data_IF_991492344921
#
_entry.id   IF_991492344921
#
_cell.length_a   1.000
_cell.length_b   1.000
_cell.length_c   1.000
_cell.angle_alpha   90.00
_cell.angle_beta   90.00
_cell.angle_gamma   90.00
#
_symmetry.space_group_name_H-M   'P 1'
#
loop_
_entity.id
_entity.type
_entity.pdbx_description
1 polymer ?
#
# COMPACT_ATOMS: atom_id res chain seq x y z
N UNK A 1 -2.95 -4.95 2.57
CA UNK A 1 -3.47 -3.88 3.23
C UNK A 1 -2.21 -2.95 2.87
N UNK A 2 -2.15 -1.97 3.53
CA UNK A 2 -0.89 -0.72 2.92
C UNK A 2 -0.43 -0.09 4.62
N UNK A 3 0.74 -0.50 4.23
CA UNK A 3 0.88 0.49 6.36
C UNK A 3 0.97 -0.75 7.30
N UNK A 4 0.23 -0.67 8.47
CA UNK A 4 0.59 -1.21 9.63
C UNK A 4 -0.91 -1.94 9.40
N UNK A 5 -1.10 -3.07 9.91
CA UNK A 5 -2.35 -3.72 9.93
C UNK A 5 -3.07 -3.61 11.43
N UNK A 6 -3.72 -4.49 11.31
CA UNK A 6 -4.70 -4.27 12.80
C UNK A 6 -4.41 -5.65 13.50
N UNK A 7 -3.02 -6.42 13.17
CA UNK A 7 -2.59 -7.38 13.89
C UNK A 7 -0.98 -7.25 14.32
N UNK A 8 -0.84 -5.81 13.81
CA UNK A 8 0.64 -5.25 14.09
C UNK A 8 1.38 -5.73 12.80
N UNK A 9 1.69 -5.93 11.94
CA UNK A 9 2.58 -5.93 10.70
C UNK A 9 2.21 -4.68 9.92
N UNK A 10 3.85 -4.62 9.21
CA UNK A 10 3.93 -3.85 8.99
C UNK A 10 3.96 -3.90 7.49
N UNK A 11 3.59 -3.41 6.25
CA UNK A 11 3.79 -3.21 4.90
C UNK A 11 4.13 -2.46 4.46
N UNK A 12 5.25 -2.23 4.65
CA UNK A 12 6.06 -1.06 3.68
C UNK A 12 6.04 -0.27 2.05
N UNK A 13 6.05 0.59 1.56
CA UNK A 13 6.42 0.81 0.59
C UNK A 13 7.03 -0.23 -0.49
N UNK A 14 7.96 -0.17 0.04
CA UNK A 14 8.93 -1.03 -0.37
C UNK A 14 8.04 -2.60 -0.83
N UNK A 15 7.77 -3.27 0.11
CA UNK A 15 6.98 -4.38 -0.13
C UNK A 15 6.23 -4.34 -0.80
N UNK A 16 5.16 -3.44 -1.11
CA UNK A 16 4.13 -3.41 -1.81
C UNK A 16 4.77 -3.52 -3.22
N UNK A 17 5.41 -2.19 -3.41
CA UNK A 17 6.30 -3.17 -4.60
C UNK A 17 6.57 -3.86 -5.25
N UNK A 18 7.55 -4.93 -4.10
CA UNK A 18 7.90 -6.13 -4.40
C UNK A 18 6.30 -7.15 -4.75
N UNK A 19 5.82 -6.84 -3.83
CA UNK A 19 4.12 -7.53 -4.03
C UNK A 19 3.84 -7.09 -5.82
N UNK A 20 3.55 -5.58 -6.17
CA UNK A 20 3.11 -5.55 -7.33
C UNK A 20 3.96 -6.33 -8.55
N UNK A 21 5.42 -5.99 -8.17
CA UNK A 21 6.08 -6.74 -9.18
C UNK A 21 5.82 -8.29 -9.53
N UNK A 22 5.86 -9.00 -8.44
CA UNK A 22 5.11 -10.38 -8.58
C UNK A 22 4.00 -10.32 -8.88
N UNK A 23 2.70 -9.83 -8.69
CA UNK A 23 1.44 -9.50 -9.45
C UNK A 23 1.65 -9.60 -11.24
N UNK A 24 2.85 -8.69 -11.90
CA UNK A 24 3.01 -8.13 -13.15
C UNK A 24 3.72 -9.74 -13.63
N UNK A 25 4.64 -10.07 -12.92
CA UNK A 25 5.55 -11.24 -13.48
C UNK A 25 4.38 -12.49 -13.67
N UNK A 26 3.86 -12.44 -13.00
CA UNK A 26 2.60 -13.80 -13.08
C UNK A 26 1.08 -13.64 -13.55
N UNK A 27 1.10 -12.47 -14.08
CA UNK A 27 -0.31 -11.58 -14.85
C UNK A 27 -1.49 -12.00 -13.59
N UNK A 28 -1.72 -11.79 -12.74
CA UNK A 28 -2.48 -12.06 -12.06
C UNK A 28 -3.71 -11.13 -12.52
N UNK A 29 -4.79 -11.55 -12.22
CA UNK A 29 -6.42 -10.44 -12.37
C UNK A 29 -6.18 -9.52 -11.55
N UNK A 30 -5.74 -9.42 -10.34
CA UNK A 30 -5.94 -7.96 -9.88
C UNK A 30 -4.79 -8.04 -8.68
N UNK A 31 -4.64 -6.70 -8.24
CA UNK A 31 -4.04 -6.36 -6.96
C UNK A 31 -5.11 -5.50 -6.90
N UNK A 32 -4.77 -5.39 -5.38
CA UNK A 32 -5.68 -3.85 -4.36
C UNK A 32 -5.22 -3.60 -3.08
N UNK A 33 -5.56 -2.78 -2.46
CA UNK A 33 -5.00 -2.75 -0.92
C UNK A 33 -6.09 -1.92 -0.42
N UNK A 34 -6.17 -2.10 1.08
CA UNK A 34 -7.24 -1.70 1.96
C UNK A 34 -6.09 -0.63 2.70
N UNK A 35 -6.54 0.73 2.68
CA UNK A 35 -7.60 1.55 1.45
C UNK A 35 -6.97 2.66 1.45
N UNK A 36 -7.73 3.83 0.66
CA UNK A 36 -6.88 5.06 -0.42
C UNK A 36 -6.76 6.14 0.89
N UNK A 37 -7.76 6.09 1.55
CA UNK A 37 -8.09 7.19 2.66
C UNK A 37 -7.00 6.79 3.45
N UNK A 38 -5.77 5.93 3.64
CA UNK A 38 -4.80 5.86 4.53
C UNK A 38 -3.58 6.10 3.93
N UNK A 39 -3.57 6.38 2.45
CA UNK A 39 -2.71 6.22 1.81
C UNK A 39 -1.80 7.52 1.76
N UNK A 40 -1.15 8.11 2.93
CA UNK A 40 -0.56 9.25 3.37
C UNK A 40 0.10 9.46 4.60
N UNK A 41 1.47 9.89 5.27
CA UNK A 41 1.82 10.43 6.17
C UNK A 41 1.06 10.59 6.93
N UNK A 42 1.45 9.93 8.16
CA UNK A 42 0.52 10.22 9.57
C UNK A 42 0.85 11.52 9.83
N UNK A 43 -0.31 12.31 10.28
CA UNK A 43 -0.42 13.93 11.05
C UNK A 43 -1.32 14.11 11.99
N UNK A 44 -1.23 12.25 12.89
CA UNK A 44 -2.99 12.28 13.55
C UNK A 44 -3.60 11.64 13.12
N UNK A 45 -4.58 11.20 13.82
CA UNK A 45 -5.82 10.49 13.53
C UNK A 45 -6.15 8.95 13.92
N UNK A 46 -6.51 8.13 13.59
CA UNK A 46 -6.96 6.89 13.70
C UNK A 46 -6.20 6.12 12.60
N UNK A 47 -6.45 4.69 12.64
CA UNK A 47 -5.75 3.66 11.81
C UNK A 47 -6.47 3.82 10.33
N UNK A 48 -7.67 4.54 10.32
CA UNK A 48 -8.34 4.82 8.94
C UNK A 48 -7.89 6.06 8.32
N UNK A 49 -6.87 6.75 9.23
CA UNK A 49 -6.94 8.13 8.30
C UNK A 49 -5.51 8.12 7.71
N UNK A 50 -4.51 7.42 8.50
CA UNK A 50 -3.00 7.07 7.29
C UNK A 50 -2.33 5.66 7.64
N UNK A 51 -1.36 5.20 7.27
CA UNK A 51 -0.98 3.82 7.08
C UNK A 51 0.17 3.22 8.27
N UNK A 52 0.40 4.38 8.59
CA UNK A 52 1.31 4.10 9.65
C UNK A 52 2.99 4.20 9.67
N UNK A 53 3.20 4.10 8.16
CA UNK A 53 4.39 3.96 7.57
C UNK A 53 4.81 5.22 6.93
N UNK A 54 6.23 5.50 7.26
CA UNK A 54 7.29 6.43 6.62
C UNK A 54 6.77 6.17 5.06
N UNK A 55 5.90 7.19 4.46
CA UNK A 55 5.46 7.15 2.93
C UNK A 55 5.49 8.97 2.39
N UNK A 56 5.69 9.07 1.12
CA UNK A 56 4.69 10.55 0.73
C UNK A 56 3.22 10.52 0.23
N UNK A 57 2.88 11.03 -0.16
CA UNK A 57 1.03 11.23 -0.20
C UNK A 57 1.23 10.22 -1.98
N UNK A 58 0.14 9.24 -1.54
CA UNK A 58 -0.40 8.66 -2.49
C UNK A 58 1.21 7.34 -3.13
N UNK A 59 1.95 6.94 -2.15
CA UNK A 59 3.01 6.06 -2.97
C UNK A 59 2.56 4.82 -2.87
N UNK A 60 1.48 4.07 -2.26
CA UNK A 60 0.93 3.27 -2.33
C UNK A 60 -0.12 2.66 -3.99
N UNK A 61 -0.77 3.49 -4.11
CA UNK A 61 -1.85 3.84 -5.10
C UNK A 61 -0.79 4.65 -6.72
N UNK A 62 0.16 5.04 -6.32
CA UNK A 62 1.14 5.02 -7.43
C UNK A 62 2.12 3.53 -7.67
N UNK A 63 2.35 2.82 -6.87
CA UNK A 63 3.13 1.59 -7.02
C UNK A 63 1.83 0.36 -7.97
N UNK A 64 0.51 1.20 -6.85
CA UNK A 64 -0.76 0.15 -7.77
C UNK A 64 -0.81 0.45 -8.84
N UNK A 65 -0.46 1.67 -9.21
CA UNK A 65 -1.04 2.28 -10.98
C UNK A 65 0.41 1.80 -12.13
N UNK A 66 0.83 1.35 -11.39
CA UNK A 66 2.24 0.62 -12.39
C UNK A 66 1.45 -0.57 -12.84
N UNK A 67 0.75 -1.36 -12.24
CA UNK A 67 0.77 -3.21 -12.81
C UNK A 67 -0.48 -2.84 -13.77
N UNK A 68 -0.10 -3.84 -14.51
CA UNK A 68 -0.65 -3.30 -16.04
C UNK A 68 -1.09 -4.79 -16.45
N UNK A 69 -1.63 -5.76 -15.67
CA UNK A 69 -2.30 -6.93 -16.05
C UNK A 69 -0.79 -8.32 -16.22
#
# INVERSE_FOLDING_TARGET
MNGTTDVGETITVADFRTMTAYAQQHHLARLTFWSVNRDRPCTGGGADTCSGVPQSDWEFTKALAAYTG
#
